data_IF_456267358420
#
_entry.id   IF_456267358420
#
_cell.length_a   1.000
_cell.length_b   1.000
_cell.length_c   1.000
_cell.angle_alpha   90.00
_cell.angle_beta   90.00
_cell.angle_gamma   90.00
#
_symmetry.space_group_name_H-M   'P 1'
#
loop_
_entity.id
_entity.type
_entity.pdbx_description
1 polymer ?
#
# COMPACT_ATOMS: atom_id res chain seq x y z
N UNK A 1 3.81 26.80 38.22
CA UNK A 1 2.73 26.36 37.50
C UNK A 1 3.78 25.77 35.82
N UNK A 2 4.91 26.60 35.05
CA UNK A 2 5.49 26.25 33.95
C UNK A 2 6.01 24.71 33.97
N UNK A 3 6.13 24.13 35.48
CA UNK A 3 6.76 22.67 35.84
C UNK A 3 5.63 21.48 35.38
N UNK A 4 4.68 21.85 35.83
CA UNK A 4 3.33 21.01 35.47
C UNK A 4 3.28 20.45 34.48
N UNK A 5 3.10 22.19 33.28
CA UNK A 5 2.46 21.83 32.12
C UNK A 5 3.70 21.19 31.42
N UNK A 6 4.92 21.22 31.35
CA UNK A 6 5.52 20.83 30.77
C UNK A 6 6.14 18.94 31.23
N UNK A 7 5.67 18.71 32.61
CA UNK A 7 5.60 17.35 32.90
C UNK A 7 4.24 16.41 32.16
N UNK A 8 3.20 17.31 32.30
CA UNK A 8 2.37 16.91 31.33
C UNK A 8 2.08 16.02 29.95
N UNK A 9 3.08 17.56 28.88
CA UNK A 9 3.09 17.65 28.14
C UNK A 9 4.13 16.27 27.25
N UNK A 10 5.16 16.11 28.28
CA UNK A 10 6.19 15.02 28.39
C UNK A 10 5.61 13.39 28.09
N UNK A 11 4.74 13.16 29.34
CA UNK A 11 3.49 12.11 29.09
C UNK A 11 2.99 11.94 28.05
N UNK A 12 1.86 12.89 28.00
CA UNK A 12 1.21 12.88 26.82
C UNK A 12 1.79 12.38 25.59
N UNK A 13 3.55 13.05 25.05
CA UNK A 13 4.16 12.36 24.09
C UNK A 13 4.73 11.11 24.09
N UNK A 14 5.08 10.70 25.71
CA UNK A 14 5.51 9.10 25.76
C UNK A 14 4.49 8.09 25.40
N UNK A 15 2.61 8.36 26.13
CA UNK A 15 1.89 7.76 25.58
C UNK A 15 1.41 7.47 24.36
N UNK A 16 1.80 8.49 23.14
CA UNK A 16 1.29 8.18 21.96
C UNK A 16 2.43 7.57 20.90
N UNK A 17 3.68 7.56 21.80
CA UNK A 17 4.85 6.58 20.68
C UNK A 17 4.31 4.91 21.04
N UNK A 18 3.23 4.97 22.15
CA UNK A 18 3.22 3.30 22.20
C UNK A 18 2.01 2.38 21.35
N UNK A 19 1.56 3.34 20.41
CA UNK A 19 0.67 2.43 19.34
C UNK A 19 0.70 2.03 18.10
N UNK A 20 2.00 2.26 17.31
CA UNK A 20 2.50 1.79 16.23
C UNK A 20 2.91 1.11 15.76
N UNK A 21 3.50 -0.37 16.39
CA UNK A 21 4.48 -1.04 15.76
C UNK A 21 3.62 -2.36 15.22
N UNK A 22 3.38 -2.97 14.13
CA UNK A 22 3.28 -3.92 13.12
C UNK A 22 3.57 -5.21 13.93
N UNK A 23 2.88 -5.81 14.83
CA UNK A 23 3.53 -6.93 15.65
C UNK A 23 3.88 -7.91 14.72
N UNK A 24 5.29 -8.06 14.68
CA UNK A 24 5.27 -9.66 14.45
C UNK A 24 5.40 -10.38 15.48
N UNK A 25 4.24 -11.94 15.24
CA UNK A 25 3.56 -12.63 15.98
C UNK A 25 4.81 -13.99 15.59
N UNK A 26 5.33 -14.35 16.75
CA UNK A 26 5.70 -15.57 16.74
C UNK A 26 5.36 -16.81 17.04
N UNK A 27 5.24 -17.76 15.75
CA UNK A 27 4.63 -18.63 15.46
C UNK A 27 5.41 -20.07 15.45
N UNK A 28 4.83 -21.38 15.71
CA UNK A 28 5.41 -22.49 15.55
C UNK A 28 5.53 -22.96 13.69
N UNK A 29 6.22 -24.08 14.01
CA UNK A 29 6.90 -24.26 12.15
C UNK A 29 5.44 -24.78 11.54
N UNK A 30 4.81 -25.58 12.60
CA UNK A 30 3.43 -26.34 11.91
C UNK A 30 2.47 -25.05 11.52
N UNK A 31 2.15 -24.19 11.85
CA UNK A 31 0.98 -22.47 11.82
C UNK A 31 2.11 -21.79 10.50
N UNK A 32 3.08 -22.20 10.04
CA UNK A 32 3.30 -21.55 9.24
C UNK A 32 2.51 -22.16 7.50
N UNK A 33 1.90 -21.25 7.03
CA UNK A 33 0.96 -21.19 5.87
C UNK A 33 1.90 -20.63 4.61
N UNK A 34 1.42 -21.64 3.60
CA UNK A 34 2.39 -20.47 2.21
C UNK A 34 1.60 -19.22 1.80
N UNK A 35 2.63 -18.43 0.73
CA UNK A 35 2.42 -17.39 0.84
C UNK A 35 2.43 -16.15 1.66
N UNK A 36 2.67 -16.27 3.01
CA UNK A 36 2.93 -15.75 4.20
C UNK A 36 4.56 -15.08 4.54
N UNK A 37 4.63 -14.11 4.09
CA UNK A 37 6.17 -13.46 4.85
C UNK A 37 6.87 -13.95 6.77
N UNK A 38 7.73 -14.04 6.48
CA UNK A 38 8.85 -14.86 7.83
C UNK A 38 9.54 -14.25 7.98
N UNK A 39 10.20 -13.96 9.32
CA UNK A 39 11.24 -13.71 9.49
C UNK A 39 11.75 -14.98 10.32
N UNK A 40 12.74 -15.92 10.02
CA UNK A 40 13.10 -16.74 10.37
C UNK A 40 14.93 -16.36 11.29
N UNK A 41 14.50 -16.83 12.28
CA UNK A 41 15.80 -16.66 12.78
C UNK A 41 16.64 -18.01 13.23
N UNK A 42 17.66 -17.82 12.98
CA UNK A 42 18.07 -19.43 12.80
C UNK A 42 19.03 -19.56 14.15
N UNK A 43 19.57 -20.55 14.58
CA UNK A 43 20.34 -20.96 15.69
C UNK A 43 21.78 -20.70 16.00
N UNK A 44 22.61 -20.08 14.35
CA UNK A 44 23.67 -19.61 14.36
C UNK A 44 23.45 -18.25 14.72
N UNK A 45 22.75 -17.48 14.71
CA UNK A 45 22.29 -16.42 15.16
C UNK A 45 21.75 -15.09 13.31
N UNK A 46 21.96 -15.96 12.48
CA UNK A 46 21.62 -15.39 11.15
C UNK A 46 19.88 -15.12 11.02
N UNK A 47 19.77 -14.13 10.55
CA UNK A 47 17.98 -13.40 10.49
C UNK A 47 17.62 -13.76 9.07
N UNK A 48 17.03 -14.26 8.24
CA UNK A 48 16.47 -14.56 6.96
C UNK A 48 14.99 -14.04 6.90
N UNK A 49 14.50 -12.66 6.32
CA UNK A 49 13.23 -12.48 6.02
C UNK A 49 12.77 -13.40 4.68
N UNK A 50 11.50 -13.62 4.40
CA UNK A 50 11.26 -13.76 3.08
C UNK A 50 10.09 -14.48 2.87
N UNK A 51 9.06 -15.17 1.80
CA UNK A 51 7.83 -15.39 1.77
C UNK A 51 8.09 -16.76 1.26
N UNK A 52 7.14 -17.59 2.61
CA UNK A 52 7.13 -18.63 2.47
C UNK A 52 6.42 -19.45 0.84
N UNK A 53 7.42 -20.35 0.63
CA UNK A 53 6.53 -20.97 -0.99
C UNK A 53 6.46 -22.58 -0.72
N UNK A 54 7.15 -22.86 0.17
CA UNK A 54 6.68 -24.67 0.70
C UNK A 54 7.07 -24.83 1.75
N UNK A 55 6.34 -25.53 2.83
CA UNK A 55 6.69 -26.16 3.95
C UNK A 55 6.76 -28.13 3.84
N UNK A 56 7.38 -28.05 4.18
CA UNK A 56 8.28 -29.73 4.26
C UNK A 56 7.96 -30.16 5.48
N UNK A 57 8.35 -31.75 6.20
CA UNK A 57 8.11 -32.02 7.10
C UNK A 57 9.63 -31.84 8.14
N UNK A 58 10.79 -31.40 6.63
CA UNK A 58 11.68 -31.38 7.44
C UNK A 58 12.50 -29.75 7.06
N UNK A 59 12.07 -29.72 6.41
CA UNK A 59 12.57 -28.05 5.90
C UNK A 59 11.41 -27.08 5.21
N UNK A 60 11.64 -25.43 5.21
CA UNK A 60 11.19 -24.11 4.47
C UNK A 60 11.72 -23.97 3.73
N UNK A 61 11.02 -23.89 2.69
CA UNK A 61 11.42 -23.35 1.36
C UNK A 61 10.95 -21.72 1.34
N UNK A 62 11.49 -20.95 1.63
CA UNK A 62 11.88 -19.45 1.70
C UNK A 62 12.09 -18.73 0.25
N UNK A 63 11.68 -17.65 -0.63
CA UNK A 63 11.58 -17.18 -1.21
C UNK A 63 12.23 -15.46 -0.66
N UNK A 64 13.25 -15.34 -0.78
CA UNK A 64 14.11 -13.68 -1.19
C UNK A 64 14.76 -13.11 -1.66
N UNK A 65 14.29 -12.31 -2.11
CA UNK A 65 14.51 -11.49 -3.42
C UNK A 65 13.69 -12.40 -5.00
N UNK A 66 14.63 -12.77 -5.57
CA UNK A 66 14.47 -14.05 -6.93
C UNK A 66 15.19 -14.94 -6.44
N UNK A 67 15.72 -15.49 -4.96
CA UNK A 67 16.64 -16.56 -4.76
C UNK A 67 15.71 -17.50 -3.94
N UNK A 68 16.10 -18.84 -3.65
CA UNK A 68 15.59 -19.90 -3.25
C UNK A 68 15.74 -20.06 -2.09
N UNK A 69 15.60 -20.01 -0.34
CA UNK A 69 16.45 -20.47 0.34
C UNK A 69 15.64 -22.20 1.11
N UNK A 70 16.70 -22.83 1.23
CA UNK A 70 16.09 -24.39 1.85
C UNK A 70 16.54 -24.18 3.48
N UNK A 71 15.77 -23.83 4.34
CA UNK A 71 15.83 -23.78 5.83
C UNK A 71 15.74 -25.02 6.40
N UNK A 72 16.51 -26.10 7.10
CA UNK A 72 16.65 -27.37 7.83
C UNK A 72 14.97 -26.94 9.08
N UNK A 73 14.21 -27.40 9.24
CA UNK A 73 13.61 -27.30 10.71
C UNK A 73 14.66 -27.62 12.03
N UNK A 74 15.51 -28.23 11.95
CA UNK A 74 16.31 -28.33 12.54
C UNK A 74 17.37 -27.13 13.53
N UNK A 75 17.45 -25.97 12.27
CA UNK A 75 18.29 -24.77 12.08
C UNK A 75 17.54 -23.99 12.61
N UNK A 76 16.14 -24.00 12.84
CA UNK A 76 15.23 -22.75 13.25
C UNK A 76 15.50 -22.49 14.25
N UNK A 77 15.14 -21.13 15.18
CA UNK A 77 15.31 -20.91 16.43
C UNK A 77 13.62 -20.62 16.84
N UNK A 78 13.59 -19.31 15.78
CA UNK A 78 11.97 -18.93 15.80
C UNK A 78 11.63 -18.61 14.95
N UNK A 79 10.29 -18.53 14.40
CA UNK A 79 10.06 -17.71 13.16
C UNK A 79 8.60 -16.97 14.00
N UNK A 80 8.99 -15.57 13.15
CA UNK A 80 7.84 -14.30 13.54
C UNK A 80 7.10 -14.38 11.77
N UNK A 81 5.58 -14.45 12.11
CA UNK A 81 5.02 -14.35 11.14
C UNK A 81 4.71 -12.72 10.89
N UNK A 82 4.75 -11.91 10.13
CA UNK A 82 3.87 -10.63 9.45
C UNK A 82 2.16 -10.88 9.31
N UNK A 83 1.65 -9.93 10.03
CA UNK A 83 0.00 -10.36 9.52
C UNK A 83 -0.33 -10.48 8.28
N UNK A 84 -1.00 -11.06 7.68
CA UNK A 84 -1.07 -11.10 6.46
C UNK A 84 -2.17 -10.63 6.10
N UNK A 85 -2.54 -9.84 4.42
CA UNK A 85 -2.98 -8.99 4.20
C UNK A 85 -3.85 -9.84 3.40
N UNK A 86 -5.25 -9.70 3.72
CA UNK A 86 -6.06 -10.54 2.43
C UNK A 86 -6.88 -9.63 1.68
N UNK A 87 -7.17 -10.20 0.54
CA UNK A 87 -8.26 -9.67 -0.83
C UNK A 87 -9.68 -10.42 -0.10
N UNK A 88 -10.50 -9.55 -1.12
CA UNK A 88 -11.83 -9.29 -1.32
C UNK A 88 -12.33 -11.17 -1.12
N UNK A 89 -11.35 -12.03 -1.61
CA UNK A 89 -11.75 -13.41 -2.05
C UNK A 89 -11.15 -14.38 -1.00
N UNK A 90 -10.59 -13.74 -0.03
CA UNK A 90 -10.12 -14.50 0.69
C UNK A 90 -8.49 -15.00 0.91
N UNK A 91 -7.97 -14.57 -0.21
CA UNK A 91 -6.54 -15.15 -0.97
C UNK A 91 -5.64 -13.74 -0.01
N UNK A 92 -4.49 -14.64 0.20
CA UNK A 92 -3.59 -13.53 0.85
C UNK A 92 -2.43 -12.73 -0.14
N UNK A 93 -2.49 -11.47 -0.08
CA UNK A 93 -1.44 -10.63 -0.45
C UNK A 93 -0.28 -10.64 -0.22
N UNK A 94 0.38 -11.25 -0.97
CA UNK A 94 1.96 -10.78 -0.71
C UNK A 94 2.75 -9.69 -0.55
N UNK A 95 3.27 -9.72 0.32
CA UNK A 95 4.66 -7.97 0.20
C UNK A 95 5.21 -7.96 -1.02
N UNK A 96 5.58 -9.10 -2.44
CA UNK A 96 5.90 -8.92 -3.18
C UNK A 96 4.87 -8.31 -3.80
N UNK A 97 3.53 -8.51 -4.06
CA UNK A 97 2.42 -8.33 -4.84
C UNK A 97 2.48 -6.26 -4.60
N UNK A 98 2.73 -6.14 -2.86
CA UNK A 98 2.65 -4.70 -2.70
C UNK A 98 3.28 -4.02 -2.63
N UNK A 99 4.85 -4.18 -2.97
CA UNK A 99 5.78 -3.45 -3.74
C UNK A 99 6.03 -3.29 -5.04
N UNK A 100 5.00 -4.34 -5.54
CA UNK A 100 5.31 -4.08 -6.92
C UNK A 100 4.13 -3.19 -7.91
N UNK A 101 3.09 -2.79 -6.97
CA UNK A 101 2.25 -1.98 -7.03
C UNK A 101 2.85 -0.20 -6.55
N UNK A 102 2.92 -0.66 -5.11
CA UNK A 102 3.52 0.73 -4.54
C UNK A 102 4.10 2.08 -5.02
N UNK A 103 3.80 3.03 -4.76
CA UNK A 103 4.35 4.04 -5.27
C UNK A 103 5.02 4.85 -3.95
N UNK A 104 5.85 6.05 -4.31
CA UNK A 104 5.87 6.88 -3.18
C UNK A 104 5.56 8.45 -3.29
N UNK A 105 4.55 8.36 -3.57
CA UNK A 105 4.03 9.52 -3.59
C UNK A 105 3.49 10.22 -2.65
N UNK A 106 2.76 9.57 -1.41
CA UNK A 106 2.34 10.11 -0.28
C UNK A 106 3.31 10.30 0.51
N UNK A 107 4.43 9.53 0.14
CA UNK A 107 5.59 9.53 1.31
C UNK A 107 6.69 11.09 0.88
N UNK A 108 6.74 11.19 0.02
CA UNK A 108 6.95 12.68 -0.97
C UNK A 108 6.24 13.91 -0.26
N UNK A 109 4.61 13.63 -0.87
CA UNK A 109 3.83 14.71 -0.42
C UNK A 109 3.61 14.71 1.29
N UNK A 110 3.51 14.13 1.92
CA UNK A 110 3.95 14.15 3.00
C UNK A 110 5.60 14.80 3.64
N UNK A 111 6.42 13.72 3.24
CA UNK A 111 7.57 14.49 3.57
C UNK A 111 7.69 16.35 3.34
N UNK A 112 7.59 16.74 2.15
CA UNK A 112 7.22 18.65 1.64
C UNK A 112 6.68 18.66 2.72
N UNK A 113 5.27 18.48 2.64
CA UNK A 113 4.31 19.37 3.59
C UNK A 113 4.26 19.59 5.29
N UNK A 114 5.20 17.96 5.62
CA UNK A 114 5.00 17.80 6.87
C UNK A 114 6.69 18.36 7.73
N UNK A 115 7.68 18.73 6.42
CA UNK A 115 8.73 19.38 6.82
C UNK A 115 8.68 21.08 6.90
N UNK A 116 7.63 21.92 5.53
CA UNK A 116 7.37 23.01 5.84
C UNK A 116 6.49 22.97 7.01
N UNK A 117 5.50 22.34 7.51
CA UNK A 117 4.86 22.88 9.15
C UNK A 117 5.68 22.44 9.84
N UNK A 118 6.54 21.31 10.00
CA UNK A 118 7.34 21.40 11.29
C UNK A 118 8.61 22.23 11.28
N UNK A 119 9.11 23.05 10.28
CA UNK A 119 9.79 23.88 10.07
C UNK A 119 9.32 25.11 10.48
N UNK A 120 8.01 25.69 10.53
CA UNK A 120 7.23 26.61 10.86
C UNK A 120 7.08 26.79 12.17
N UNK A 121 6.27 25.64 12.65
CA UNK A 121 6.26 25.36 14.14
C UNK A 121 7.64 25.02 14.73
N UNK A 122 8.50 24.63 14.76
CA UNK A 122 9.90 24.72 15.39
C UNK A 122 10.86 25.68 15.12
N UNK A 123 10.27 26.86 14.03
CA UNK A 123 10.75 28.21 14.04
C UNK A 123 10.06 29.00 15.21
N UNK A 124 8.93 28.81 15.58
CA UNK A 124 8.29 29.58 15.93
C UNK A 124 8.38 29.14 17.79
N UNK A 125 8.82 28.03 17.80
CA UNK A 125 8.92 27.72 19.37
C UNK A 125 10.01 28.23 19.47
N UNK A 126 11.07 28.14 18.34
CA UNK A 126 12.77 28.30 18.74
C UNK A 126 12.49 29.83 19.26
N UNK A 127 12.27 30.74 18.67
CA UNK A 127 11.89 32.53 18.88
C UNK A 127 11.50 32.53 20.15
N UNK A 128 10.37 31.73 20.45
CA UNK A 128 9.92 31.93 21.84
C UNK A 128 10.98 31.91 22.95
N UNK A 129 11.63 30.50 22.76
CA UNK A 129 12.69 30.36 23.39
C UNK A 129 14.38 31.13 23.56
N UNK A 130 14.35 31.74 22.26
CA UNK A 130 15.45 32.44 22.22
C UNK A 130 15.47 34.16 22.88
N UNK A 131 14.18 34.48 23.14
CA UNK A 131 13.44 35.80 23.54
C UNK A 131 13.97 35.86 25.06
N UNK A 132 14.92 34.80 25.75
CA UNK A 132 15.27 34.83 27.04
C UNK A 132 16.60 35.56 27.26
N UNK A 133 17.48 34.66 26.57
CA UNK A 133 18.96 35.13 26.47
C UNK A 133 19.59 35.51 25.10
N UNK A 134 20.17 37.17 24.90
CA UNK A 134 20.46 37.42 23.83
C UNK A 134 22.14 36.97 23.70
N UNK A 135 22.74 36.65 24.95
CA UNK A 135 24.29 36.20 24.37
C UNK A 135 23.93 34.88 23.71
N UNK A 136 22.97 33.62 23.51
CA UNK A 136 22.63 32.54 22.89
C UNK A 136 21.90 32.23 22.27
N UNK A 137 20.83 33.08 21.65
CA UNK A 137 19.93 33.16 21.28
C UNK A 137 19.46 32.48 19.80
N UNK A 138 20.72 32.97 18.93
CA UNK A 138 21.05 32.32 17.87
C UNK A 138 21.41 30.90 17.54
N UNK A 139 21.82 30.09 18.36
CA UNK A 139 22.51 28.56 18.29
C UNK A 139 20.61 28.06 18.91
N UNK A 140 20.14 28.53 19.81
CA UNK A 140 19.21 27.90 20.44
C UNK A 140 17.78 27.83 19.05
N UNK A 141 17.87 29.25 18.40
CA UNK A 141 16.56 28.57 16.91
C UNK A 141 17.23 28.02 16.07
N UNK A 142 18.31 28.39 15.72
CA UNK A 142 19.00 26.85 14.83
C UNK A 142 19.05 25.62 15.54
N UNK A 143 19.04 25.75 16.70
CA UNK A 143 19.18 24.16 16.90
C UNK A 143 17.83 23.42 17.33
N UNK A 144 17.09 24.34 17.67
CA UNK A 144 15.27 24.14 17.42
C UNK A 144 14.94 23.56 16.29
N UNK A 145 14.93 24.47 15.53
CA UNK A 145 14.33 24.42 14.14
C UNK A 145 14.79 23.68 13.26
N UNK A 146 16.15 22.62 13.23
CA UNK A 146 17.17 21.95 12.63
C UNK A 146 16.30 20.63 13.20
N UNK A 147 16.78 20.64 14.63
CA UNK A 147 15.78 19.41 15.26
C UNK A 147 14.34 18.92 15.19
N UNK A 148 13.43 20.18 15.07
CA UNK A 148 11.84 19.98 15.01
C UNK A 148 11.59 19.68 13.62
N UNK A 149 12.50 20.48 12.82
CA UNK A 149 11.87 20.28 11.49
C UNK A 149 12.68 18.38 11.04
N UNK A 150 13.43 17.98 11.11
CA UNK A 150 14.10 16.80 10.96
C UNK A 150 13.56 15.76 11.42
N UNK A 151 13.04 15.90 12.50
CA UNK A 151 12.33 14.87 13.24
C UNK A 151 10.70 14.71 12.78
N UNK A 152 10.41 15.76 12.94
CA UNK A 152 8.51 16.28 12.16
C UNK A 152 8.82 15.57 10.61
N UNK A 153 9.66 15.83 9.68
CA UNK A 153 9.70 15.38 8.24
C UNK A 153 9.91 13.88 8.17
N UNK A 154 10.83 13.43 9.08
CA UNK A 154 10.87 11.90 9.18
C UNK A 154 9.16 11.07 9.80
N UNK A 155 8.57 11.88 10.60
CA UNK A 155 7.17 11.64 10.86
C UNK A 155 6.35 11.14 9.81
N UNK A 156 6.26 12.57 9.26
CA UNK A 156 5.57 12.89 8.10
C UNK A 156 5.90 11.54 6.86
N UNK A 157 6.81 11.53 6.77
CA UNK A 157 7.46 10.41 5.76
C UNK A 157 6.80 8.96 5.73
N UNK A 158 6.81 8.89 7.60
CA UNK A 158 6.54 7.33 7.99
C UNK A 158 5.04 7.03 7.37
N UNK A 159 4.29 8.30 8.20
CA UNK A 159 2.74 8.85 7.35
C UNK A 159 2.39 8.62 6.14
N UNK A 160 3.33 8.61 5.64
CA UNK A 160 3.08 8.65 4.19
C UNK A 160 3.13 7.71 3.40
N UNK A 161 4.65 6.89 3.75
CA UNK A 161 4.76 5.15 3.66
C UNK A 161 3.91 4.47 3.69
N UNK A 162 2.97 4.90 5.05
CA UNK A 162 2.01 3.78 5.55
C UNK A 162 0.78 3.97 4.54
N UNK A 163 0.67 5.09 4.23
CA UNK A 163 -0.29 5.61 3.43
C UNK A 163 0.01 4.90 1.73
N UNK A 164 0.55 5.38 1.65
CA UNK A 164 1.34 4.17 -0.01
C UNK A 164 0.93 2.73 0.06
N UNK A 165 1.67 2.74 1.04
CA UNK A 165 1.31 0.78 1.60
C UNK A 165 -0.10 0.40 1.08
N UNK A 166 -1.44 1.34 2.22
CA UNK A 166 -2.52 1.29 2.10
C UNK A 166 -3.16 1.28 1.15
N UNK A 167 -2.90 2.17 -0.31
CA UNK A 167 -2.91 2.38 -1.19
C UNK A 167 -2.67 1.36 -2.46
N UNK A 168 -1.33 0.88 -2.17
CA UNK A 168 -0.73 -0.58 -2.69
C UNK A 168 -1.85 -1.80 -2.54
N UNK A 169 -2.39 -1.86 -1.11
CA UNK A 169 -2.95 -3.12 -0.73
C UNK A 169 -4.11 -3.14 -2.03
N UNK A 170 -5.12 -1.71 -2.01
CA UNK A 170 -5.99 -1.37 -2.74
C UNK A 170 -6.06 -1.63 -3.83
N UNK A 171 -5.32 -1.03 -5.02
CA UNK A 171 -5.07 -1.25 -6.12
C UNK A 171 -4.60 -3.00 -6.59
N UNK A 172 -3.94 -3.74 -5.47
CA UNK A 172 -3.84 -5.16 -5.66
C UNK A 172 -4.90 -5.89 -5.73
N UNK A 173 -5.73 -5.52 -4.58
CA UNK A 173 -7.47 -5.81 -5.07
C UNK A 173 -8.83 -5.42 -5.78
N UNK A 174 -8.14 -4.32 -6.27
CA UNK A 174 -8.86 -3.94 -7.66
C UNK A 174 -8.29 -4.62 -8.67
N UNK A 175 -7.35 -4.40 -9.04
CA UNK A 175 -6.58 -5.60 -10.13
C UNK A 175 -7.06 -6.98 -10.06
N UNK A 176 -6.75 -7.72 -9.11
CA UNK A 176 -7.48 -8.84 -9.09
C UNK A 176 -9.16 -9.06 -9.13
N UNK A 177 -10.00 -8.22 -8.36
CA UNK A 177 -11.38 -7.96 -9.03
C UNK A 177 -11.68 -7.51 -9.98
N UNK A 178 -10.79 -6.76 -10.96
CA UNK A 178 -11.41 -6.55 -12.19
C UNK A 178 -10.80 -7.99 -13.18
N UNK A 179 -9.55 -8.67 -13.43
CA UNK A 179 -9.09 -10.20 -13.89
C UNK A 179 -10.29 -10.99 -13.07
N UNK A 180 -10.86 -11.49 -11.55
CA UNK A 180 -12.03 -11.46 -11.39
C UNK A 180 -13.03 -11.49 -12.39
N UNK A 181 -14.09 -10.33 -12.93
CA UNK A 181 -14.81 -9.99 -13.58
C UNK A 181 -14.54 -10.04 -15.12
N UNK A 182 -13.12 -10.09 -15.83
CA UNK A 182 -12.74 -10.27 -16.84
C UNK A 182 -13.11 -12.13 -17.48
N UNK A 183 -12.72 -13.00 -16.19
CA UNK A 183 -13.06 -13.61 -16.34
C UNK A 183 -13.83 -14.43 -16.27
N UNK A 184 -15.30 -13.75 -16.37
CA UNK A 184 -16.91 -13.94 -15.69
C UNK A 184 -17.18 -14.10 -16.99
N UNK A 185 -16.96 -13.18 -17.50
CA UNK A 185 -17.20 -11.94 -18.77
C UNK A 185 -17.03 -12.99 -19.93
N UNK A 186 -15.42 -13.35 -20.16
CA UNK A 186 -14.94 -14.65 -21.16
C UNK A 186 -15.39 -15.99 -20.89
N UNK A 187 -16.29 -16.25 -19.85
CA UNK A 187 -16.39 -17.67 -19.65
C UNK A 187 -17.97 -17.74 -19.82
N UNK A 188 -18.85 -16.56 -19.92
CA UNK A 188 -20.23 -16.91 -20.37
C UNK A 188 -20.03 -16.48 -22.09
N UNK A 189 -20.04 -17.38 -22.96
CA UNK A 189 -20.12 -17.57 -24.14
C UNK A 189 -21.32 -16.63 -24.82
N UNK A 190 -22.67 -16.30 -23.79
CA UNK A 190 -23.93 -15.57 -24.11
C UNK A 190 -23.22 -14.37 -24.49
N UNK A 191 -22.49 -13.30 -23.51
CA UNK A 191 -22.02 -12.38 -23.76
C UNK A 191 -21.02 -11.87 -25.06
N UNK A 192 -20.37 -13.06 -25.64
CA UNK A 192 -19.78 -12.65 -27.18
C UNK A 192 -20.94 -12.68 -28.10
N UNK A 193 -21.81 -13.57 -27.73
CA UNK A 193 -23.38 -13.61 -28.49
C UNK A 193 -24.00 -12.55 -28.99
N UNK A 194 -24.16 -12.02 -26.90
CA UNK A 194 -24.81 -10.87 -27.21
C UNK A 194 -24.25 -9.41 -28.05
N UNK A 195 -23.10 -9.32 -28.06
CA UNK A 195 -22.14 -8.42 -28.89
C UNK A 195 -22.22 -8.44 -30.27
N UNK A 196 -22.63 -9.72 -30.67
CA UNK A 196 -22.23 -10.34 -31.81
C UNK A 196 -24.03 -9.82 -32.20
N UNK A 197 -24.99 -10.38 -31.23
CA UNK A 197 -26.37 -9.92 -31.86
C UNK A 197 -26.82 -8.20 -32.03
N UNK A 198 -25.91 -7.17 -30.92
CA UNK A 198 -26.19 -6.22 -31.06
C UNK A 198 -25.34 -5.60 -32.45
N UNK A 199 -24.32 -6.09 -33.28
CA UNK A 199 -23.82 -5.59 -34.71
C UNK A 199 -24.22 -6.04 -35.21
N UNK A 200 -25.06 -7.28 -35.54
CA UNK A 200 -26.66 -7.66 -36.55
C UNK A 200 -27.49 -6.71 -36.36
N UNK A 201 -28.17 -6.01 -35.55
CA UNK A 201 -28.63 -5.29 -35.31
C UNK A 201 -28.82 -4.16 -35.81
N UNK A 202 -27.83 -3.66 -35.41
CA UNK A 202 -26.86 -2.02 -36.10
C UNK A 202 -27.04 -2.18 -37.32
N UNK A 203 -26.60 -2.92 -38.22
CA UNK A 203 -26.10 -3.84 -39.52
C UNK A 203 -27.61 -3.65 -39.87
N UNK A 204 -28.45 -4.23 -39.88
CA UNK A 204 -30.05 -4.64 -40.04
C UNK A 204 -30.64 -3.05 -40.31
N UNK A 205 -29.99 -2.03 -39.24
CA UNK A 205 -30.83 -0.91 -38.80
C UNK A 205 -30.57 -0.20 -39.70
N UNK A 206 -29.10 -0.14 -40.46
CA UNK A 206 -28.50 0.75 -41.09
C UNK A 206 -28.96 0.27 -42.86
N UNK A 207 -29.20 -1.24 -42.83
CA UNK A 207 -29.95 -1.22 -44.31
C UNK A 207 -31.28 -0.86 -44.78
N UNK A 208 -32.00 -1.12 -43.60
CA UNK A 208 -33.53 -0.85 -43.41
C UNK A 208 -33.50 1.11 -43.53
N UNK A 209 -32.64 1.62 -43.30
CA UNK A 209 -32.37 3.31 -43.53
C UNK A 209 -32.14 3.40 -44.84
N UNK A 210 -31.13 3.03 -45.52
CA UNK A 210 -31.04 2.75 -46.75
C UNK A 210 -32.18 2.33 -47.77
N UNK A 211 -32.58 1.68 -47.41
CA UNK A 211 -33.74 0.95 -47.68
C UNK A 211 -34.73 1.91 -48.21
N UNK A 212 -35.59 2.44 -47.13
CA UNK A 212 -36.47 3.44 -46.78
C UNK A 212 -36.03 4.88 -47.54
N UNK A 213 -34.88 5.26 -47.41
CA UNK A 213 -34.58 6.18 -48.58
C UNK A 213 -34.78 5.72 -49.75
N UNK A 214 -34.28 4.91 -50.05
CA UNK A 214 -34.29 4.37 -51.70
C UNK A 214 -35.48 4.47 -52.04
N UNK A 215 -36.62 4.12 -51.35
CA UNK A 215 -38.94 3.84 -51.63
C UNK A 215 -38.67 5.67 -51.21
N UNK A 216 -38.51 6.25 -50.42
CA UNK A 216 -38.83 7.65 -50.43
C UNK A 216 -38.31 8.42 -52.00
N UNK A 217 -36.92 7.91 -52.47
CA UNK A 217 -36.94 8.57 -53.68
C UNK A 217 -37.58 8.11 -54.95
N UNK A 218 -37.91 7.01 -54.88
CA UNK A 218 -38.89 6.42 -55.74
C UNK A 218 -39.88 6.93 -55.89
N UNK A 219 -40.86 7.16 -54.66
CA UNK A 219 -42.24 7.62 -54.38
C UNK A 219 -42.20 9.16 -55.02
N UNK A 220 -40.93 9.96 -55.03
CA UNK A 220 -40.55 11.42 -55.31
C UNK A 220 -40.89 11.42 -56.85
N UNK A 221 -39.74 10.33 -57.43
CA UNK A 221 -39.76 10.46 -58.55
C UNK A 221 -40.76 9.97 -59.43
N UNK A 222 -42.03 9.22 -58.87
CA UNK A 222 -43.16 8.74 -59.64
C UNK A 222 -44.48 9.79 -59.51
N UNK A 223 -44.02 10.65 -58.27
CA UNK A 223 -45.28 11.57 -57.94
C UNK A 223 -44.85 12.85 -58.97
N UNK A 224 -43.57 12.78 -59.84
CA UNK A 224 -43.02 13.70 -61.07
C UNK A 224 -43.95 13.36 -61.78
#
# INVERSE_FOLDING_TARGET
MIRKLVVSLMLFAGILSFWGCAHWQEVTYSDVKTDNTVRISLVSGEGITGTVKKTEPHQIIILKGNKFFKISKSSIKNIKILPPVYDDFGRCISEREIKSVKTNKNAVIYGIGGGALSFGTSFFIGSMLAGEDTSKSGGVLIGTTAAGTGLGTILFVKAGMAKDRKEAIEKVKEKRRLQAQKKLNKKNPETKNIQDMIKKEKEKQEQLQKEREKLLKELKNKKK
#
